data_IF_524064968933
#
_entry.id   IF_524064968933
#
_cell.length_a   1.000
_cell.length_b   1.000
_cell.length_c   1.000
_cell.angle_alpha   90.00
_cell.angle_beta   90.00
_cell.angle_gamma   90.00
#
_symmetry.space_group_name_H-M   'P 1'
#
loop_
_entity.id
_entity.type
_entity.pdbx_description
1 polymer ?
#
# COMPACT_ATOMS: atom_id res chain seq x y z
N UNK A 1 4.22 -7.37 -7.30
CA UNK A 1 5.22 -8.78 -6.88
C UNK A 1 4.75 -9.74 -6.26
N UNK A 2 3.58 -9.80 -5.64
CA UNK A 2 3.11 -10.67 -4.39
C UNK A 2 2.37 -12.21 -4.90
N UNK A 3 2.80 -12.20 -6.26
CA UNK A 3 1.63 -13.07 -6.88
C UNK A 3 2.37 -14.68 -7.17
N UNK A 4 3.63 -14.96 -7.01
CA UNK A 4 4.09 -15.91 -7.05
C UNK A 4 4.22 -16.98 -5.61
N UNK A 5 3.43 -18.18 -5.35
CA UNK A 5 3.42 -18.59 -4.27
C UNK A 5 5.07 -19.36 -4.30
N UNK A 6 5.69 -20.27 -5.05
CA UNK A 6 7.28 -20.52 -4.93
C UNK A 6 8.17 -19.66 -4.17
N UNK A 7 7.63 -18.49 -4.71
CA UNK A 7 8.82 -17.40 -3.88
C UNK A 7 8.35 -16.88 -2.79
N UNK A 8 6.89 -17.05 -2.30
CA UNK A 8 6.42 -16.96 -0.87
C UNK A 8 7.01 -17.94 -0.04
N UNK A 9 6.89 -19.58 -0.74
CA UNK A 9 7.21 -20.17 0.13
C UNK A 9 8.87 -20.75 0.17
N UNK A 10 9.23 -19.86 -0.69
CA UNK A 10 10.89 -19.89 0.07
C UNK A 10 11.57 -18.72 0.74
N UNK A 11 10.65 -17.85 0.85
CA UNK A 11 11.07 -16.88 1.61
C UNK A 11 10.30 -17.30 3.11
N UNK A 12 9.18 -17.68 3.19
CA UNK A 12 8.54 -18.28 4.28
C UNK A 12 9.68 -19.01 5.09
N UNK A 13 10.28 -20.85 4.59
CA UNK A 13 11.33 -21.66 4.83
C UNK A 13 12.52 -20.95 5.40
N UNK A 14 12.78 -19.85 4.34
CA UNK A 14 14.31 -18.41 5.33
C UNK A 14 14.06 -17.95 6.51
N UNK A 15 12.67 -17.96 6.94
CA UNK A 15 12.02 -16.74 7.78
C UNK A 15 11.71 -17.75 8.84
N UNK A 16 11.42 -18.92 9.03
CA UNK A 16 11.13 -20.19 9.58
C UNK A 16 12.58 -20.12 10.14
N UNK A 17 13.69 -20.60 9.58
CA UNK A 17 15.03 -20.60 10.26
C UNK A 17 15.44 -19.78 10.72
N UNK A 18 15.19 -18.43 11.22
CA UNK A 18 15.61 -17.28 11.86
C UNK A 18 15.11 -17.27 13.01
N UNK A 19 13.32 -18.19 13.06
CA UNK A 19 12.57 -17.20 13.58
C UNK A 19 13.16 -18.58 15.05
N UNK A 20 13.64 -19.58 15.00
CA UNK A 20 13.85 -20.56 15.58
C UNK A 20 15.27 -20.79 16.08
N UNK A 21 16.13 -19.61 15.63
CA UNK A 21 17.74 -19.94 16.12
C UNK A 21 17.82 -18.77 17.53
N UNK A 22 17.10 -19.11 18.65
CA UNK A 22 17.15 -18.49 19.13
C UNK A 22 19.03 -17.68 19.69
N UNK A 23 19.03 -16.70 19.85
CA UNK A 23 20.56 -15.93 19.70
C UNK A 23 21.39 -16.05 21.31
N UNK A 24 20.58 -16.61 21.89
CA UNK A 24 21.07 -17.07 23.66
C UNK A 24 20.60 -15.55 24.34
N UNK A 25 20.24 -14.33 23.58
CA UNK A 25 20.60 -13.12 23.85
C UNK A 25 19.94 -12.77 24.44
N UNK A 26 18.47 -12.66 24.59
CA UNK A 26 17.24 -12.93 25.17
C UNK A 26 17.40 -13.33 26.10
N UNK A 27 17.53 -14.60 26.14
CA UNK A 27 17.50 -15.57 27.39
C UNK A 27 18.06 -15.11 28.07
N UNK A 28 19.83 -14.60 27.85
CA UNK A 28 20.84 -14.07 28.91
C UNK A 28 20.49 -12.33 29.15
N UNK A 29 19.80 -12.03 29.16
CA UNK A 29 19.41 -10.76 29.45
C UNK A 29 18.93 -10.85 30.87
N UNK A 30 19.12 -9.86 31.85
CA UNK A 30 18.63 -9.84 33.32
C UNK A 30 17.39 -9.39 33.56
N UNK A 31 16.22 -9.96 34.37
CA UNK A 31 15.03 -10.01 34.49
C UNK A 31 14.15 -8.60 34.37
N UNK A 32 14.83 -7.91 34.76
CA UNK A 32 14.56 -6.02 34.60
C UNK A 32 14.32 -6.10 33.48
N UNK A 33 15.45 -6.27 32.13
CA UNK A 33 15.81 -5.77 31.28
C UNK A 33 14.20 -6.71 30.01
N UNK A 34 14.42 -7.68 30.28
CA UNK A 34 13.09 -8.54 29.92
C UNK A 34 12.06 -8.19 29.79
N UNK A 35 11.25 -7.48 31.42
CA UNK A 35 10.04 -6.68 31.60
C UNK A 35 9.68 -5.64 30.88
N UNK A 36 10.86 -5.19 30.64
CA UNK A 36 11.17 -3.65 29.57
C UNK A 36 10.56 -4.02 28.32
N UNK A 37 11.28 -4.75 28.15
CA UNK A 37 11.26 -5.93 26.47
C UNK A 37 9.91 -6.13 26.16
N UNK A 38 9.02 -6.91 27.43
CA UNK A 38 7.82 -7.38 27.26
C UNK A 38 6.91 -6.39 27.23
N UNK A 39 7.23 -5.38 28.16
CA UNK A 39 6.52 -3.93 28.18
C UNK A 39 6.04 -3.11 26.90
N UNK A 40 7.26 -3.07 26.17
CA UNK A 40 7.42 -2.76 24.56
C UNK A 40 6.70 -3.00 23.90
N UNK A 41 7.13 -5.07 23.37
CA UNK A 41 6.22 -5.73 22.91
C UNK A 41 5.01 -5.47 22.91
N UNK A 42 3.79 -5.12 24.11
CA UNK A 42 2.67 -5.16 24.14
C UNK A 42 2.34 -3.55 23.58
N UNK A 43 3.18 -2.76 23.70
CA UNK A 43 3.12 -1.31 22.99
C UNK A 43 3.03 -1.20 21.30
N UNK A 44 4.28 -2.38 21.16
CA UNK A 44 4.37 -2.96 19.56
C UNK A 44 3.13 -3.54 19.17
N UNK A 45 2.03 -4.15 20.07
CA UNK A 45 1.15 -4.62 19.46
C UNK A 45 0.13 -4.01 18.86
N UNK A 46 0.01 -2.83 20.08
CA UNK A 46 -1.06 -1.67 19.90
C UNK A 46 -0.97 -0.87 18.76
N UNK A 47 -0.10 -0.65 18.48
CA UNK A 47 0.68 0.32 16.86
C UNK A 47 0.28 -0.91 16.14
N UNK A 48 0.32 -2.22 15.94
CA UNK A 48 0.05 -2.95 14.48
C UNK A 48 -1.56 -2.79 14.63
N UNK A 49 -2.29 -2.65 15.52
CA UNK A 49 -3.89 -2.83 15.49
C UNK A 49 -4.01 -1.40 15.13
N UNK A 50 -3.31 -0.67 15.51
CA UNK A 50 -3.42 0.69 14.48
C UNK A 50 -3.02 0.95 13.15
N UNK A 51 -2.04 0.31 12.75
CA UNK A 51 -1.71 0.26 11.37
C UNK A 51 -3.05 -0.48 10.74
N UNK A 52 -3.06 -1.57 11.13
CA UNK A 52 -4.20 -2.53 10.63
C UNK A 52 -5.63 -1.69 10.02
N UNK A 53 -6.13 -0.68 11.02
CA UNK A 53 -7.00 -0.08 10.68
C UNK A 53 -6.77 1.17 9.79
N UNK A 54 -5.19 1.53 9.73
CA UNK A 54 -5.18 2.39 8.80
C UNK A 54 -5.43 1.61 7.33
N UNK A 55 -4.31 0.80 7.44
CA UNK A 55 -4.60 -0.02 5.77
C UNK A 55 -5.82 -0.62 5.85
N UNK A 56 -7.02 -0.70 6.32
CA UNK A 56 -8.35 -1.04 6.08
C UNK A 56 -8.67 0.26 5.68
N UNK A 57 -8.73 1.22 6.19
CA UNK A 57 -9.29 2.40 5.62
C UNK A 57 -8.62 2.69 4.36
N UNK A 58 -7.28 2.79 3.74
CA UNK A 58 -7.03 2.70 2.66
C UNK A 58 -7.36 1.86 1.95
N UNK A 59 -7.13 0.61 2.18
CA UNK A 59 -7.65 -0.45 0.91
C UNK A 59 -9.18 -0.42 0.95
N UNK A 60 -10.15 0.24 1.92
CA UNK A 60 -11.66 0.87 1.59
C UNK A 60 -11.81 1.92 0.74
N UNK A 61 -10.54 2.89 0.38
CA UNK A 61 -10.68 4.08 -0.11
C UNK A 61 -10.09 3.86 -2.14
N UNK A 62 -8.46 2.59 -2.05
CA UNK A 62 -8.27 1.96 -3.27
C UNK A 62 -9.69 1.32 -3.91
N UNK A 63 -10.57 0.73 -2.90
CA UNK A 63 -11.93 -0.08 -3.68
C UNK A 63 -12.67 1.05 -4.25
N UNK A 64 -13.39 2.39 -3.52
CA UNK A 64 -13.93 3.20 -4.07
C UNK A 64 -13.01 3.73 -5.05
N UNK A 65 -12.19 3.67 -5.76
CA UNK A 65 -11.66 5.08 -6.29
C UNK A 65 -11.12 3.82 -7.63
N UNK A 66 -11.10 2.54 -7.52
CA UNK A 66 -10.93 1.43 -8.82
C UNK A 66 -11.99 1.39 -9.37
N UNK A 67 -12.88 1.98 -8.85
CA UNK A 67 -14.52 1.89 -9.13
C UNK A 67 -14.87 2.88 -10.44
N UNK A 68 -13.96 3.70 -9.87
CA UNK A 68 -14.28 5.65 -10.96
C UNK A 68 -13.67 5.00 -11.78
N UNK A 69 -12.11 4.60 -12.17
CA UNK A 69 -11.36 4.31 -13.02
C UNK A 69 -11.83 2.98 -14.08
N UNK A 70 -12.80 2.34 -13.44
CA UNK A 70 -13.38 1.11 -14.25
C UNK A 70 -13.90 1.69 -15.56
N UNK A 71 -14.36 2.26 -15.92
CA UNK A 71 -15.47 2.57 -16.90
C UNK A 71 -14.13 3.51 -18.15
N UNK A 72 -13.22 3.85 -17.44
CA UNK A 72 -12.47 4.64 -18.20
C UNK A 72 -11.40 3.32 -18.77
N UNK A 73 -10.95 2.37 -17.86
CA UNK A 73 -10.06 1.25 -18.54
C UNK A 73 -10.84 0.55 -19.54
N UNK A 74 -12.19 0.09 -19.47
CA UNK A 74 -12.70 -0.60 -19.89
C UNK A 74 -13.08 0.53 -21.64
N UNK A 75 -13.18 1.49 -21.33
CA UNK A 75 -13.57 2.64 -22.84
C UNK A 75 -11.86 2.36 -23.51
N UNK A 76 -10.76 2.60 -22.91
CA UNK A 76 -9.16 1.91 -23.11
C UNK A 76 -9.07 0.64 -23.78
N UNK A 77 -9.84 -0.34 -22.97
CA UNK A 77 -9.67 -1.50 -23.84
C UNK A 77 -10.59 -1.78 -25.12
N UNK A 78 -11.80 -1.04 -24.99
CA UNK A 78 -12.60 -0.86 -25.80
C UNK A 78 -11.05 -0.51 -27.67
N UNK A 79 -11.07 0.78 -27.20
CA UNK A 79 -10.07 1.56 -28.13
C UNK A 79 -8.72 0.71 -28.51
N UNK A 80 -8.00 0.40 -27.66
CA UNK A 80 -7.19 -0.44 -27.58
C UNK A 80 -6.99 -1.80 -28.52
N UNK A 81 -8.63 -2.25 -28.84
CA UNK A 81 -9.18 -3.93 -29.22
C UNK A 81 -9.24 -3.30 -30.46
N UNK A 82 -9.74 -1.96 -31.22
CA UNK A 82 -10.27 -1.56 -31.88
C UNK A 82 -11.45 -2.00 -32.13
N UNK A 83 -12.39 -2.21 -30.62
CA UNK A 83 -14.11 -2.76 -31.03
C UNK A 83 -15.02 -1.46 -30.71
N UNK A 84 -13.96 0.16 -30.51
CA UNK A 84 -14.34 0.99 -30.50
C UNK A 84 -13.54 1.89 -31.21
N UNK A 85 -14.08 2.87 -32.48
CA UNK A 85 -12.98 4.30 -32.59
C UNK A 85 -13.37 5.22 -32.29
N UNK A 86 -12.67 5.95 -31.99
CA UNK A 86 -12.73 6.99 -31.36
C UNK A 86 -13.37 8.62 -32.26
N UNK A 87 -13.88 9.24 -31.92
CA UNK A 87 -14.40 10.52 -32.44
C UNK A 87 -12.87 11.74 -32.40
N UNK A 88 -13.32 12.47 -33.70
CA UNK A 88 -12.15 13.40 -33.75
C UNK A 88 -12.42 13.71 -32.72
N UNK A 89 -13.56 14.48 -31.79
CA UNK A 89 -13.70 15.18 -30.49
C UNK A 89 -12.68 14.75 -29.63
N UNK A 90 -12.65 13.03 -29.49
CA UNK A 90 -12.39 12.07 -28.53
C UNK A 90 -10.83 12.25 -28.79
N UNK A 91 -10.20 12.60 -29.70
CA UNK A 91 -8.65 12.12 -30.32
C UNK A 91 -7.68 13.99 -29.90
N UNK A 92 -8.92 14.86 -29.72
CA UNK A 92 -8.40 15.86 -28.95
C UNK A 92 -7.86 16.09 -27.61
N UNK A 93 -6.24 16.19 -27.96
CA UNK A 93 -5.25 16.36 -26.61
C UNK A 93 -5.14 17.75 -26.19
N UNK A 94 -5.42 18.13 -24.92
CA UNK A 94 -5.84 18.94 -23.84
C UNK A 94 -4.53 18.78 -23.01
N UNK A 95 -3.85 19.59 -23.40
CA UNK A 95 -2.71 19.54 -22.15
C UNK A 95 -3.00 20.12 -21.05
N UNK A 96 -3.75 21.81 -21.09
CA UNK A 96 -4.13 22.41 -20.09
C UNK A 96 -4.92 21.94 -19.16
N UNK A 97 -5.18 21.05 -19.13
CA UNK A 97 -6.42 20.24 -18.03
C UNK A 97 -5.21 19.43 -17.07
N UNK A 98 -4.21 18.90 -17.67
CA UNK A 98 -2.95 18.21 -16.92
C UNK A 98 -2.62 18.88 -15.93
N UNK A 99 -2.04 21.08 -16.64
CA UNK A 99 -1.55 21.91 -15.74
C UNK A 99 -2.46 21.94 -14.15
N UNK A 100 -4.19 22.21 -14.54
CA UNK A 100 -4.56 22.87 -13.69
C UNK A 100 -4.73 21.32 -12.55
N UNK A 101 -5.19 20.27 -12.90
CA UNK A 101 -5.07 19.36 -11.62
C UNK A 101 -3.30 18.79 -11.28
N UNK A 102 -2.48 19.48 -11.94
CA UNK A 102 -0.89 19.43 -10.89
C UNK A 102 -0.53 20.47 -9.76
N UNK A 103 -1.69 21.71 -10.39
CA UNK A 103 -1.30 22.96 -9.62
C UNK A 103 -2.39 22.40 -8.06
N UNK A 104 -3.74 22.13 -8.14
CA UNK A 104 -4.28 22.08 -7.05
C UNK A 104 -3.77 20.57 -6.23
N UNK A 105 -3.25 19.42 -6.55
CA UNK A 105 -2.43 19.01 -5.53
C UNK A 105 -1.14 19.57 -4.85
N UNK A 106 -0.52 20.27 -6.15
CA UNK A 106 0.28 20.75 -4.79
C UNK A 106 0.13 21.96 -3.77
N UNK A 107 -1.49 22.03 -4.17
CA UNK A 107 -2.13 23.15 -2.72
C UNK A 107 -2.77 22.60 -1.70
N UNK A 108 -3.17 21.10 -2.52
CA UNK A 108 -4.12 20.46 -1.12
C UNK A 108 -2.60 19.44 -0.24
N UNK A 109 -1.53 19.25 -0.81
CA UNK A 109 -0.06 18.65 -0.42
C UNK A 109 0.54 19.42 0.56
N UNK A 110 0.04 20.87 0.64
CA UNK A 110 0.76 21.55 1.83
C UNK A 110 -0.41 21.51 2.77
N UNK A 111 0.00 20.79 3.47
CA UNK A 111 -0.38 20.29 4.97
C UNK A 111 0.06 21.76 5.85
N UNK A 112 -0.76 23.09 6.10
CA UNK A 112 -0.63 24.31 6.75
C UNK A 112 0.19 22.95 8.63
N UNK A 113 1.21 23.51 8.64
CA UNK A 113 2.11 23.25 9.65
C UNK A 113 1.26 24.21 11.17
N UNK A 114 0.70 22.54 11.75
CA UNK A 114 0.23 23.00 13.03
C UNK A 114 1.49 22.88 14.01
#
# INVERSE_FOLDING_TARGET
MMQNPQILAALQERLDGLVETPTGYIESLPRVVKRRVNALKNLQVKCAQIEAKFYEEVHDLERKYAVLYQPLFDKRFEIINAIYEPTEEECEWKPDEEDEISEELKEKAKIEDE
#
